data_IF_489432126887
#
_entry.id   IF_489432126887
#
_cell.length_a   1.000
_cell.length_b   1.000
_cell.length_c   1.000
_cell.angle_alpha   90.00
_cell.angle_beta   90.00
_cell.angle_gamma   90.00
#
_symmetry.space_group_name_H-M   'P 1'
#
loop_
_entity.id
_entity.type
_entity.pdbx_description
1 polymer ?
#
# COMPACT_ATOMS: atom_id res chain seq x y z
N UNK A 1 13.87 -3.15 -15.39
CA UNK A 1 14.93 -3.90 -14.41
C UNK A 1 13.84 -4.88 -13.15
N UNK A 2 12.94 -3.92 -12.78
CA UNK A 2 12.34 -4.67 -11.48
C UNK A 2 11.38 -5.95 -12.19
N UNK A 3 10.99 -5.67 -12.97
CA UNK A 3 9.94 -6.68 -13.64
C UNK A 3 10.36 -7.98 -13.93
N UNK A 4 11.60 -7.91 -14.04
CA UNK A 4 12.65 -9.17 -13.82
C UNK A 4 13.12 -10.17 -12.82
N UNK A 5 12.59 -9.30 -12.11
CA UNK A 5 13.22 -9.23 -10.02
C UNK A 5 11.73 -10.13 -9.66
N UNK A 6 10.39 -8.85 -9.65
CA UNK A 6 9.64 -9.46 -9.59
C UNK A 6 8.75 -9.93 -10.35
N UNK A 7 8.19 -11.60 -10.29
CA UNK A 7 7.60 -12.19 -10.81
C UNK A 7 6.26 -11.89 -10.34
N UNK A 8 5.34 -11.81 -11.69
CA UNK A 8 4.08 -11.37 -11.82
C UNK A 8 3.21 -12.40 -10.64
N UNK A 9 2.43 -11.97 -9.77
CA UNK A 9 1.45 -12.22 -8.55
C UNK A 9 0.06 -12.11 -9.09
N UNK A 10 -0.69 -13.16 -9.32
CA UNK A 10 -2.37 -12.71 -9.56
C UNK A 10 -3.11 -11.85 -8.51
N UNK A 11 -4.47 -11.51 -8.71
CA UNK A 11 -5.01 -10.84 -7.85
C UNK A 11 -5.51 -11.35 -6.64
N UNK A 12 -5.89 -12.83 -6.93
CA UNK A 12 -5.86 -13.78 -6.06
C UNK A 12 -5.10 -14.01 -5.04
N UNK A 13 -3.65 -14.89 -5.27
CA UNK A 13 -2.65 -14.88 -4.76
C UNK A 13 -2.19 -13.94 -3.47
N UNK A 14 -2.32 -12.45 -4.12
CA UNK A 14 -1.93 -11.40 -3.42
C UNK A 14 -2.75 -11.02 -2.09
N UNK A 15 -4.18 -11.54 -2.07
CA UNK A 15 -5.40 -10.96 -1.54
C UNK A 15 -4.47 -12.22 -0.18
N UNK A 16 -4.65 -13.38 -0.95
CA UNK A 16 -3.97 -14.77 -0.10
C UNK A 16 -3.02 -14.41 0.89
N UNK A 17 -2.10 -13.93 0.12
CA UNK A 17 -1.00 -13.58 0.97
C UNK A 17 -1.15 -12.41 2.06
N UNK A 18 -1.90 -11.78 1.93
CA UNK A 18 -2.43 -10.35 2.48
C UNK A 18 -2.99 -10.64 3.65
N UNK A 19 -4.24 -11.75 3.61
CA UNK A 19 -5.14 -12.13 4.91
C UNK A 19 -5.41 -13.86 4.77
N UNK A 20 -5.30 -14.45 5.86
CA UNK A 20 -5.23 -16.17 5.83
C UNK A 20 -6.54 -16.30 5.25
N UNK A 21 -7.82 -15.36 6.01
CA UNK A 21 -9.28 -15.73 5.62
C UNK A 21 -9.69 -14.45 5.04
N UNK A 22 -9.60 -13.66 3.97
CA UNK A 22 -9.95 -12.41 3.34
C UNK A 22 -11.49 -12.43 3.68
N UNK A 23 -12.24 -11.66 4.10
CA UNK A 23 -13.09 -10.30 4.21
C UNK A 23 -13.01 -9.82 2.59
N UNK A 24 -14.41 -9.53 2.29
CA UNK A 24 -14.90 -8.92 1.41
C UNK A 24 -14.10 -7.48 0.91
N UNK A 25 -13.85 -6.91 2.12
CA UNK A 25 -13.42 -5.24 2.56
C UNK A 25 -11.56 -5.99 2.54
N UNK A 26 -11.57 -6.49 3.45
CA UNK A 26 -9.96 -6.67 3.62
C UNK A 26 -9.50 -6.82 2.03
N UNK A 27 -10.02 -7.51 1.05
CA UNK A 27 -9.16 -7.66 -0.31
C UNK A 27 -9.45 -6.09 -1.27
N UNK A 28 -10.54 -6.10 -1.02
CA UNK A 28 -10.90 -4.34 -1.29
C UNK A 28 -10.00 -3.62 -1.45
N UNK A 29 -9.22 -3.38 -0.02
CA UNK A 29 -8.44 -2.12 0.60
C UNK A 29 -6.97 -2.64 0.52
N UNK A 30 -6.84 -4.41 -0.07
CA UNK A 30 -5.78 -4.93 -0.36
C UNK A 30 -5.44 -4.90 -1.63
N UNK A 31 -6.09 -4.82 -2.88
CA UNK A 31 -6.13 -4.42 -4.03
C UNK A 31 -6.34 -3.30 -4.14
N UNK A 32 -6.66 -2.03 -3.85
CA UNK A 32 -6.39 -0.49 -3.41
C UNK A 32 -5.02 -0.06 -3.24
N UNK A 33 -5.02 -0.84 -2.16
CA UNK A 33 -3.08 -0.42 -2.00
C UNK A 33 -2.29 -0.83 -2.80
N UNK A 34 -1.91 -2.25 -3.38
CA UNK A 34 -1.78 -2.75 -4.55
C UNK A 34 -1.66 -1.89 -5.75
N UNK A 35 -2.74 -1.32 -6.18
CA UNK A 35 -2.98 -0.22 -7.16
C UNK A 35 -2.25 0.93 -6.97
N UNK A 36 -2.78 1.67 -6.16
CA UNK A 36 -2.19 2.79 -5.99
C UNK A 36 -0.32 2.64 -5.53
N UNK A 37 0.40 1.63 -4.96
CA UNK A 37 1.41 1.46 -5.45
C UNK A 37 2.23 1.22 -6.73
N UNK A 38 1.53 0.42 -7.57
CA UNK A 38 1.52 -0.02 -8.43
C UNK A 38 1.84 1.70 -9.76
N UNK A 39 0.80 2.56 -9.56
CA UNK A 39 0.29 3.37 -10.31
C UNK A 39 1.29 4.70 -10.19
N UNK A 40 1.82 5.11 -8.44
CA UNK A 40 2.43 6.09 -8.13
C UNK A 40 3.99 5.28 -8.93
N UNK A 41 4.78 3.60 -9.09
CA UNK A 41 5.52 3.56 -8.94
C UNK A 41 5.53 3.32 -11.31
N UNK A 42 4.28 3.58 -11.65
CA UNK A 42 4.13 3.63 -12.86
C UNK A 42 4.55 1.82 -13.71
N UNK A 43 3.75 1.08 -12.82
CA UNK A 43 4.03 -0.14 -13.30
C UNK A 43 2.50 -1.26 -13.30
N UNK A 44 2.79 -1.85 -13.98
CA UNK A 44 1.44 -2.94 -13.57
C UNK A 44 1.16 -3.30 -12.32
N UNK A 45 -0.03 -3.27 -12.06
CA UNK A 45 -0.18 -4.02 -10.51
C UNK A 45 0.06 -5.79 -10.28
N UNK A 46 0.19 -6.36 -11.00
CA UNK A 46 0.61 -7.84 -11.11
C UNK A 46 2.06 -7.93 -10.53
N UNK A 47 2.89 -6.70 -10.73
CA UNK A 47 4.51 -7.13 -10.37
C UNK A 47 4.22 -6.51 -8.90
N UNK A 48 3.73 -5.67 -8.17
CA UNK A 48 3.54 -5.47 -7.09
C UNK A 48 3.02 -6.79 -6.71
N UNK A 49 3.79 -7.22 -5.43
CA UNK A 49 4.08 -8.53 -4.75
C UNK A 49 3.54 -8.51 -3.52
N UNK A 50 2.83 -9.20 -2.61
CA UNK A 50 2.46 -9.06 -1.20
C UNK A 50 3.35 -9.39 -0.13
N UNK A 51 4.48 -10.01 -0.14
CA UNK A 51 5.64 -10.09 0.06
C UNK A 51 7.02 -9.41 -0.31
N UNK A 52 6.75 -8.82 -0.83
CA UNK A 52 8.33 -7.28 -1.47
C UNK A 52 8.11 -6.05 -0.43
N UNK A 53 9.47 -5.96 -0.03
CA UNK A 53 9.36 -4.97 1.02
C UNK A 53 9.35 -3.39 0.06
N UNK A 54 9.33 -2.28 0.55
CA UNK A 54 9.32 -1.05 -0.02
C UNK A 54 10.57 -0.33 -0.57
N UNK A 55 11.67 -1.22 0.08
CA UNK A 55 12.78 -1.07 -0.42
C UNK A 55 12.92 -1.77 -2.11
N UNK A 56 12.29 -3.24 -2.41
CA UNK A 56 12.36 -3.02 -3.66
C UNK A 56 11.74 -2.52 -4.66
N UNK A 57 10.78 -1.67 -4.02
CA UNK A 57 10.17 -0.37 -4.80
C UNK A 57 10.88 0.80 -5.50
N UNK A 58 12.04 1.07 -4.43
CA UNK A 58 13.39 2.16 -4.61
C UNK A 58 13.95 2.25 -6.14
N UNK A 59 13.74 1.43 -7.18
CA UNK A 59 14.02 1.54 -8.70
C UNK A 59 12.57 2.40 -9.42
N UNK A 60 11.69 2.71 -8.52
CA UNK A 60 10.49 2.78 -9.65
C UNK A 60 10.31 4.59 -8.72
N UNK A 61 9.66 5.27 -10.02
CA UNK A 61 9.58 6.56 -9.65
C UNK A 61 9.66 7.40 -8.84
N UNK A 62 8.04 7.09 -7.93
CA UNK A 62 7.52 7.63 -7.01
C UNK A 62 8.52 7.31 -5.72
N UNK A 63 8.54 5.94 -5.45
CA UNK A 63 9.41 5.41 -4.63
C UNK A 63 11.14 5.60 -4.16
N UNK A 64 11.66 5.65 -5.55
CA UNK A 64 13.46 6.71 -5.85
C UNK A 64 13.71 7.64 -4.89
N UNK A 65 12.47 8.17 -4.70
CA UNK A 65 12.66 9.47 -3.68
C UNK A 65 12.59 9.34 -1.83
N UNK A 66 11.99 8.11 -1.72
CA UNK A 66 12.15 7.61 -0.54
C UNK A 66 13.33 7.95 0.13
N UNK A 67 13.62 8.23 1.49
CA UNK A 67 15.21 8.52 1.97
C UNK A 67 15.33 9.71 1.88
N UNK A 68 16.12 10.37 0.32
CA UNK A 68 16.24 10.94 0.03
C UNK A 68 15.91 12.65 -0.04
N UNK A 69 14.67 12.69 -0.27
CA UNK A 69 13.48 13.37 -0.60
C UNK A 69 12.29 13.98 0.48
N UNK A 70 12.49 12.92 1.39
CA UNK A 70 11.12 11.96 2.24
C UNK A 70 10.05 11.35 1.40
N UNK A 71 9.57 10.51 2.22
CA UNK A 71 8.84 9.93 1.27
C UNK A 71 7.05 10.62 1.10
N UNK A 72 6.34 11.16 0.48
CA UNK A 72 5.53 11.87 0.10
C UNK A 72 3.93 10.78 0.68
N UNK A 73 3.75 11.05 1.98
CA UNK A 73 2.52 10.09 2.65
C UNK A 73 1.09 10.47 2.42
N UNK A 74 1.17 11.98 1.93
CA UNK A 74 0.07 12.61 1.75
C UNK A 74 -0.12 12.16 0.20
N UNK A 75 0.17 11.65 -0.49
CA UNK A 75 -0.01 11.51 -2.25
C UNK A 75 -0.14 10.20 -2.41
N UNK A 76 0.37 9.33 -1.32
CA UNK A 76 0.48 7.77 -1.13
C UNK A 76 -0.99 7.65 -0.88
N UNK A 77 -1.62 8.17 0.26
CA UNK A 77 -3.18 8.25 0.85
C UNK A 77 -3.91 8.95 -0.13
N UNK A 78 -3.69 9.84 -0.33
CA UNK A 78 -4.25 10.26 -1.73
C UNK A 78 -4.68 8.86 -2.91
N UNK A 79 -3.50 8.44 -3.43
CA UNK A 79 -3.63 7.82 -4.38
C UNK A 79 -4.12 6.25 -4.04
N UNK A 80 -4.71 5.79 -2.46
CA UNK A 80 -5.42 5.19 -1.92
C UNK A 80 -6.98 5.15 -1.97
N UNK A 81 -7.16 6.38 -1.48
CA UNK A 81 -8.32 7.38 -1.57
C UNK A 81 -8.98 7.08 -2.59
N UNK A 82 -8.37 7.60 -3.75
CA UNK A 82 -8.77 7.04 -5.44
C UNK A 82 -9.50 5.67 -5.77
N UNK A 83 -8.73 4.83 -5.39
CA UNK A 83 -8.55 3.50 -5.66
C UNK A 83 -10.08 3.23 -4.72
N UNK A 84 -10.08 3.58 -3.66
CA UNK A 84 -10.98 3.04 -2.32
C UNK A 84 -12.38 3.99 -3.09
N UNK A 85 -12.35 4.94 -3.38
CA UNK A 85 -13.37 6.04 -4.00
C UNK A 85 -13.93 6.23 -2.51
N UNK A 86 -13.27 6.85 -1.87
CA UNK A 86 -13.18 7.20 -0.33
C UNK A 86 -12.62 8.65 -0.27
N UNK A 87 -12.74 9.21 0.72
CA UNK A 87 -12.15 10.37 1.28
C UNK A 87 -11.85 10.43 2.97
N UNK A 88 -9.95 10.43 3.63
CA UNK A 88 -10.29 10.58 4.71
C UNK A 88 -9.95 11.98 5.39
N UNK A 89 -10.94 12.42 6.12
CA UNK A 89 -10.14 13.80 6.79
C UNK A 89 -8.93 14.10 7.06
N UNK A 90 -8.66 15.36 6.94
CA UNK A 90 -6.94 15.15 7.13
C UNK A 90 -6.46 14.90 9.11
N UNK A 91 -7.28 15.55 9.65
CA UNK A 91 -7.22 15.10 11.17
C UNK A 91 -6.93 13.62 11.62
N UNK A 92 -7.85 13.12 10.39
CA UNK A 92 -7.66 11.33 10.83
C UNK A 92 -6.35 10.44 10.08
N UNK A 93 -5.96 11.69 9.28
CA UNK A 93 -4.43 10.99 8.46
C UNK A 93 -3.34 11.18 9.47
N UNK A 94 -3.50 12.38 9.79
CA UNK A 94 -2.08 12.98 10.96
C UNK A 94 -1.98 12.32 12.30
N UNK A 95 -3.64 12.01 12.44
CA UNK A 95 -3.23 10.76 13.73
C UNK A 95 -3.49 9.15 13.31
N UNK A 96 -2.94 8.97 12.31
CA UNK A 96 -2.44 7.12 11.30
C UNK A 96 -1.49 7.08 12.37
N UNK A 97 -1.76 5.60 12.16
CA UNK A 97 -1.26 4.69 13.34
C UNK A 97 0.23 3.90 13.09
N UNK A 98 -0.62 4.05 11.07
CA UNK A 98 -0.57 3.08 10.63
C UNK A 98 1.26 3.63 9.86
N UNK A 99 2.54 2.53 10.19
CA UNK A 99 4.26 3.08 9.64
C UNK A 99 4.07 3.93 8.74
N UNK A 100 5.32 4.97 8.75
CA UNK A 100 5.62 5.49 7.69
C UNK A 100 6.25 4.50 6.75
N UNK A 101 5.94 3.88 5.63
CA UNK A 101 7.22 3.51 5.02
C UNK A 101 8.69 3.72 4.52
N UNK A 102 8.65 4.98 4.84
CA UNK A 102 10.17 5.31 4.48
C UNK A 102 10.80 5.23 5.42
N UNK A 103 10.45 5.08 6.60
CA UNK A 103 11.19 4.60 8.04
C UNK A 103 11.33 3.65 8.55
N UNK A 104 10.49 2.10 7.51
CA UNK A 104 10.49 1.17 7.64
C UNK A 104 10.44 0.12 6.63
N UNK A 105 11.52 0.99 5.59
CA UNK A 105 11.93 -0.15 4.33
C UNK A 105 11.98 -1.47 3.88
N UNK A 106 12.11 -2.10 4.94
CA UNK A 106 12.21 -4.14 5.06
C UNK A 106 10.95 -3.87 5.31
N UNK A 107 9.67 -3.10 5.45
CA UNK A 107 8.55 -3.59 5.78
C UNK A 107 7.57 -4.20 4.41
N UNK A 108 7.18 -5.38 4.55
CA UNK A 108 6.35 -5.98 3.72
C UNK A 108 4.89 -5.25 3.48
N UNK A 109 4.59 -5.41 1.66
CA UNK A 109 3.77 -5.02 1.53
C UNK A 109 2.47 -5.41 2.47
N UNK A 110 2.21 -6.75 2.34
CA UNK A 110 1.21 -7.48 3.43
C UNK A 110 0.81 -7.09 4.53
N UNK A 111 2.47 -6.59 5.06
CA UNK A 111 2.46 -5.96 6.86
C UNK A 111 2.08 -4.13 6.39
N UNK A 112 2.02 -3.61 5.77
CA UNK A 112 1.28 -2.38 5.41
C UNK A 112 -0.06 -2.32 5.31
N UNK A 113 -0.56 -3.16 4.55
CA UNK A 113 -1.84 -4.02 4.49
C UNK A 113 -2.66 -4.24 5.46
N UNK A 114 -2.30 -4.97 6.21
CA UNK A 114 -2.58 -4.86 7.53
C UNK A 114 -2.94 -4.51 8.33
N UNK A 115 -1.66 -3.08 8.72
CA UNK A 115 -1.95 -2.48 9.51
C UNK A 115 -3.10 -0.82 9.13
N UNK A 116 -2.69 -0.97 7.79
CA UNK A 116 -3.73 -0.15 7.07
C UNK A 116 -5.10 -0.02 7.16
N UNK A 117 -5.34 -1.62 7.19
CA UNK A 117 -6.61 -2.04 7.12
C UNK A 117 -7.49 -2.03 8.83
N UNK A 118 -6.61 -2.17 9.48
CA UNK A 118 -6.97 -2.38 11.73
C UNK A 118 -6.94 -0.43 11.28
N UNK A 119 -6.38 0.35 10.22
CA UNK A 119 -6.86 1.65 10.99
C UNK A 119 -7.85 2.02 10.68
N UNK A 120 -8.42 1.56 8.83
CA UNK A 120 -8.77 1.58 7.93
C UNK A 120 -10.46 1.52 9.16
N UNK A 121 -10.64 0.25 9.59
CA UNK A 121 -12.06 0.06 10.03
C UNK A 121 -12.26 0.96 11.43
N UNK A 122 -11.15 1.33 12.34
CA UNK A 122 -11.14 2.32 13.58
C UNK A 122 -11.73 3.68 13.04
N UNK A 123 -10.93 4.09 11.56
CA UNK A 123 -11.74 5.61 11.01
C UNK A 123 -13.26 5.08 10.27
N UNK A 124 -13.60 4.39 10.55
CA UNK A 124 -14.96 4.67 9.72
C UNK A 124 -16.10 4.06 10.62
N UNK A 125 -15.85 3.79 11.81
CA UNK A 125 -16.29 3.33 13.03
C UNK A 125 -17.01 4.97 13.94
N UNK A 126 -16.12 6.06 13.46
CA UNK A 126 -16.18 7.06 14.15
C UNK A 126 -17.27 7.98 13.46
N UNK A 127 -17.83 8.28 12.56
CA UNK A 127 -18.97 8.71 11.94
C UNK A 127 -20.47 8.95 12.42
#
# INVERSE_FOLDING_TARGET
>A
MFAKINVAQSKFDFVKNCFKDPSAEQAKVAIAIRNAIATLGKIESKFIRAEASFEDLDSLPFWSLCGDAGFNTVKFIEAIELELGIHFLEEKIEHSSVRDPDLNIHMKIHEFINEFYIWYEYSRDTD
#
